data_IF_836818134642
#
_entry.id   IF_836818134642
#
_cell.length_a   1.000
_cell.length_b   1.000
_cell.length_c   1.000
_cell.angle_alpha   90.00
_cell.angle_beta   90.00
_cell.angle_gamma   90.00
#
_symmetry.space_group_name_H-M   'P 1'
#
loop_
_entity.id
_entity.type
_entity.pdbx_description
1 polymer ?
#
# COMPACT_ATOMS: atom_id res chain seq x y z
N UNK A 1 4.93 -9.94 -16.18
CA UNK A 1 5.36 -9.65 -17.22
C UNK A 1 6.20 -8.59 -17.37
N UNK A 2 6.92 -8.86 -18.43
CA UNK A 2 8.30 -8.51 -18.60
C UNK A 2 8.57 -6.55 -19.14
N UNK A 3 8.97 -6.03 -18.16
CA UNK A 3 9.30 -4.56 -18.64
C UNK A 3 7.81 -3.98 -18.69
N UNK A 4 7.08 -4.18 -17.59
CA UNK A 4 5.99 -3.76 -17.16
C UNK A 4 6.36 -2.35 -16.09
N UNK A 5 5.93 -0.87 -17.03
CA UNK A 5 5.87 0.12 -16.56
C UNK A 5 5.32 0.39 -15.13
N UNK A 6 4.09 -0.13 -14.54
CA UNK A 6 3.47 -0.07 -13.33
C UNK A 6 3.90 0.09 -12.12
N UNK A 7 4.97 -1.17 -12.08
CA UNK A 7 6.08 -1.32 -10.84
C UNK A 7 6.60 0.04 -10.68
N UNK A 8 7.11 0.91 -11.37
CA UNK A 8 8.07 1.81 -11.94
C UNK A 8 7.21 3.35 -11.53
N UNK A 9 6.32 3.28 -11.74
CA UNK A 9 5.08 4.40 -11.65
C UNK A 9 4.47 4.51 -10.61
N UNK A 10 4.19 3.39 -9.75
CA UNK A 10 3.72 3.22 -8.68
C UNK A 10 5.00 3.66 -7.84
N UNK A 11 5.75 3.18 -7.23
CA UNK A 11 7.43 3.55 -7.03
C UNK A 11 7.19 5.43 -6.51
N UNK A 12 7.54 6.02 -8.12
CA UNK A 12 7.70 7.38 -8.72
C UNK A 12 6.44 8.05 -7.59
N UNK A 13 5.15 7.31 -7.55
CA UNK A 13 3.84 8.08 -6.88
C UNK A 13 4.21 8.24 -5.22
N UNK A 14 4.67 7.24 -4.99
CA UNK A 14 5.05 6.31 -3.62
C UNK A 14 6.06 7.94 -2.94
N UNK A 15 6.97 7.65 -4.01
CA UNK A 15 8.37 8.83 -3.55
C UNK A 15 7.64 10.82 -3.64
N UNK A 16 6.42 10.91 -4.26
CA UNK A 16 5.62 12.30 -4.05
C UNK A 16 4.81 12.57 -3.25
N UNK A 17 3.86 11.04 -2.44
CA UNK A 17 3.07 11.51 -1.70
C UNK A 17 4.32 12.36 -0.62
N UNK A 18 3.31 12.92 0.60
CA UNK A 18 3.73 13.81 1.32
C UNK A 18 4.22 12.56 2.40
N UNK A 19 5.52 12.91 3.28
CA UNK A 19 5.76 12.13 4.03
C UNK A 19 4.57 11.97 5.19
N UNK A 20 3.55 12.86 6.11
CA UNK A 20 2.51 13.06 6.93
C UNK A 20 1.68 11.88 6.66
N UNK A 21 1.45 11.52 4.67
CA UNK A 21 0.62 10.48 4.51
C UNK A 21 0.80 8.88 4.94
N UNK A 22 2.19 8.50 5.04
CA UNK A 22 2.27 6.90 5.76
C UNK A 22 2.86 7.27 6.72
N UNK A 23 2.71 8.45 7.70
CA UNK A 23 2.84 8.55 8.94
C UNK A 23 2.14 7.84 9.72
N UNK A 24 2.38 7.42 10.83
CA UNK A 24 1.16 6.59 11.69
C UNK A 24 0.61 7.66 12.99
N UNK A 25 -0.52 8.54 12.84
CA UNK A 25 -1.01 8.79 13.15
C UNK A 25 -2.21 8.75 14.13
N UNK A 26 -2.41 9.04 15.29
CA UNK A 26 -2.81 8.61 16.29
C UNK A 26 -4.15 9.55 16.86
N UNK A 27 -5.81 9.19 16.83
CA UNK A 27 -6.88 10.27 17.29
C UNK A 27 -7.64 9.78 16.15
N UNK A 28 -8.45 10.95 15.84
CA UNK A 28 -9.76 11.03 15.55
C UNK A 28 -9.64 12.09 13.78
N UNK A 29 -10.20 11.71 12.76
CA UNK A 29 -10.51 12.98 11.92
C UNK A 29 -12.08 12.99 11.79
N UNK A 30 -11.72 13.98 10.87
CA UNK A 30 -13.53 14.45 10.35
C UNK A 30 -13.60 14.91 9.18
N UNK A 31 -13.88 13.82 8.34
CA UNK A 31 -13.35 13.67 6.96
C UNK A 31 -14.96 14.37 6.06
N UNK A 32 -14.94 15.55 5.48
CA UNK A 32 -15.80 15.54 4.66
C UNK A 32 -15.52 15.52 3.27
N UNK A 33 -16.77 14.78 2.67
CA UNK A 33 -18.31 15.18 3.06
C UNK A 33 -18.89 14.23 3.87
N UNK A 34 -18.24 13.13 4.71
CA UNK A 34 -18.60 11.99 5.03
C UNK A 34 -19.53 12.29 6.11
N UNK A 35 -19.34 13.29 7.26
CA UNK A 35 -19.29 13.79 8.37
C UNK A 35 -19.42 13.03 9.13
N UNK A 36 -18.55 12.26 9.52
CA UNK A 36 -18.06 11.03 10.41
C UNK A 36 -16.72 11.30 11.05
N UNK A 37 -16.57 11.02 12.35
CA UNK A 37 -15.33 10.40 13.02
C UNK A 37 -14.79 9.19 12.80
N UNK A 38 -13.22 9.40 11.34
CA UNK A 38 -12.43 7.72 11.25
C UNK A 38 -11.20 7.95 12.12
N UNK A 39 -10.52 7.24 11.91
CA UNK A 39 -9.04 6.95 12.94
C UNK A 39 -8.14 7.79 11.44
N UNK A 40 -7.84 9.07 12.51
CA UNK A 40 -6.44 9.42 11.38
C UNK A 40 -5.42 8.74 11.61
N UNK A 41 -5.25 7.73 10.92
CA UNK A 41 -4.39 6.82 10.39
C UNK A 41 -3.49 7.51 9.32
N UNK A 42 -2.20 6.61 8.99
CA UNK A 42 -2.05 6.60 7.44
C UNK A 42 -2.82 6.29 6.72
N UNK A 43 -2.68 7.39 5.41
CA UNK A 43 -3.46 6.89 4.31
C UNK A 43 -2.61 5.81 3.30
N UNK A 44 -1.40 5.87 3.00
CA UNK A 44 -0.95 4.90 2.23
C UNK A 44 0.37 4.13 2.97
N UNK A 45 1.09 3.19 2.77
CA UNK A 45 1.70 2.32 3.32
C UNK A 45 3.01 3.30 2.82
N UNK A 46 3.88 3.12 4.06
CA UNK A 46 5.93 3.48 4.63
C UNK A 46 6.48 3.25 3.19
N UNK A 47 7.02 3.54 2.51
CA UNK A 47 7.50 2.69 1.55
C UNK A 47 9.17 3.04 1.60
N UNK A 48 9.87 2.06 1.33
CA UNK A 48 11.21 2.21 1.69
C UNK A 48 12.30 1.56 0.43
N UNK A 49 11.86 1.61 -0.69
CA UNK A 49 12.99 1.86 -2.03
C UNK A 49 12.67 0.99 -3.42
N UNK A 50 12.67 1.58 -4.57
CA UNK A 50 12.67 0.63 -5.39
C UNK A 50 14.09 0.10 -5.70
N UNK A 51 14.21 -0.84 -6.20
CA UNK A 51 15.47 -2.12 -7.08
C UNK A 51 15.55 -2.61 -7.85
N UNK A 52 16.12 -1.64 -8.54
CA UNK A 52 16.72 -2.59 -10.02
C UNK A 52 17.52 -3.75 -9.95
N UNK A 53 17.77 -4.59 -10.64
CA UNK A 53 19.02 -5.41 -10.62
C UNK A 53 20.21 -5.13 -11.40
N UNK A 54 20.88 -5.13 -11.48
CA UNK A 54 22.14 -4.59 -12.04
C UNK A 54 22.23 -5.17 -13.45
N UNK A 55 23.14 -4.55 -14.49
CA UNK A 55 22.92 -5.25 -16.15
C UNK A 55 23.76 -5.94 -15.90
N UNK A 56 24.66 -6.55 -14.72
CA UNK A 56 25.67 -7.38 -14.67
C UNK A 56 25.32 -8.85 -13.69
N UNK A 57 24.25 -8.83 -12.91
CA UNK A 57 23.61 -9.58 -12.07
C UNK A 57 22.64 -10.47 -13.28
N UNK A 58 21.79 -9.98 -14.55
CA UNK A 58 20.88 -11.01 -14.97
C UNK A 58 22.27 -12.21 -16.14
N UNK A 59 23.19 -12.31 -15.68
CA UNK A 59 24.66 -12.74 -16.26
C UNK A 59 25.10 -13.92 -15.40
N UNK A 60 24.16 -14.28 -14.17
CA UNK A 60 25.17 -15.40 -13.84
C UNK A 60 24.82 -16.62 -14.07
N UNK A 61 25.33 -17.15 -15.28
CA UNK A 61 25.33 -18.42 -15.34
C UNK A 61 26.33 -19.24 -14.21
N UNK A 62 25.07 -20.33 -14.18
CA UNK A 62 25.47 -21.73 -13.52
C UNK A 62 25.37 -22.60 -14.55
N UNK A 63 26.17 -22.97 -15.41
CA UNK A 63 26.39 -24.40 -16.10
C UNK A 63 25.93 -23.62 -17.45
N UNK A 64 27.37 -24.46 -18.22
CA UNK A 64 27.44 -24.94 -19.64
C UNK A 64 26.23 -25.50 -20.40
N UNK A 65 25.12 -24.77 -21.25
CA UNK A 65 23.77 -25.53 -21.51
C UNK A 65 23.50 -23.83 -22.10
N UNK A 66 22.82 -23.27 -23.31
CA UNK A 66 22.21 -22.85 -23.87
C UNK A 66 21.05 -22.30 -23.17
N UNK A 67 20.56 -21.90 -21.83
CA UNK A 67 19.23 -21.31 -21.24
C UNK A 67 19.67 -19.65 -21.06
N UNK A 68 19.27 -19.06 -22.15
CA UNK A 68 19.04 -17.50 -21.90
C UNK A 68 19.03 -16.55 -20.78
N UNK A 69 19.57 -15.89 -20.78
CA UNK A 69 19.45 -14.73 -19.05
C UNK A 69 18.12 -15.00 -18.92
N UNK A 70 18.56 -15.18 -17.52
CA UNK A 70 16.87 -14.87 -17.01
C UNK A 70 16.95 -13.71 -16.33
N UNK A 71 15.74 -12.91 -17.06
CA UNK A 71 15.04 -11.50 -16.62
C UNK A 71 14.91 -11.61 -15.04
N UNK A 72 15.75 -10.46 -14.22
CA UNK A 72 15.30 -10.24 -12.98
C UNK A 72 14.45 -9.12 -13.10
N UNK A 73 13.39 -9.09 -12.58
CA UNK A 73 12.27 -8.10 -12.10
C UNK A 73 12.54 -6.79 -10.89
N UNK A 74 12.27 -5.96 -11.35
CA UNK A 74 12.38 -4.69 -10.26
C UNK A 74 11.33 -5.09 -9.06
N UNK A 75 12.16 -4.67 -8.11
CA UNK A 75 11.46 -5.08 -6.83
C UNK A 75 10.95 -3.96 -6.23
N UNK A 76 10.00 -3.87 -5.26
CA UNK A 76 9.55 -2.38 -4.26
C UNK A 76 9.64 -2.93 -2.86
N UNK A 77 10.29 -2.10 -2.24
CA UNK A 77 9.58 -2.32 -0.95
C UNK A 77 9.13 -1.35 -0.07
N UNK A 78 8.03 -2.44 0.80
CA UNK A 78 7.21 -1.14 1.11
C UNK A 78 6.57 -2.15 2.75
N UNK A 79 5.57 -1.69 3.73
CA UNK A 79 4.92 -1.72 4.69
C UNK A 79 4.06 -3.09 4.46
N UNK A 80 4.21 -3.70 5.52
CA UNK A 80 2.96 -5.00 5.23
C UNK A 80 2.05 -4.41 6.08
N UNK A 81 0.60 -4.45 5.29
CA UNK A 81 -0.13 -3.74 5.45
C UNK A 81 -1.54 -4.68 5.76
N UNK A 82 -0.79 -6.04 5.87
CA UNK A 82 -1.97 -7.28 6.21
C UNK A 82 -2.89 -7.16 4.56
N UNK A 83 -3.82 -7.79 4.65
CA UNK A 83 -4.54 -8.86 3.66
C UNK A 83 -5.71 -7.40 2.78
N UNK A 84 -6.05 -7.56 1.79
CA UNK A 84 -7.61 -6.77 1.31
C UNK A 84 -8.66 -6.70 1.28
N UNK A 85 -9.77 -5.89 1.68
CA UNK A 85 -10.68 -6.19 2.48
C UNK A 85 -11.44 -7.11 1.59
N UNK A 86 -12.79 -7.30 2.53
CA UNK A 86 -13.71 -8.17 1.82
C UNK A 86 -15.39 -7.16 2.18
N UNK A 87 -15.62 -6.38 1.21
CA UNK A 87 -16.62 -5.58 1.60
C UNK A 87 -18.40 -6.36 2.30
N UNK A 88 -18.23 -7.30 2.42
CA UNK A 88 -19.04 -8.12 2.98
C UNK A 88 -18.54 -8.28 4.38
N UNK A 89 -17.46 -8.18 5.16
CA UNK A 89 -17.07 -8.20 6.06
C UNK A 89 -16.75 -7.25 6.81
N UNK A 90 -16.92 -5.80 5.95
CA UNK A 90 -16.95 -5.05 7.01
C UNK A 90 -18.30 -3.80 8.04
N UNK A 91 -17.76 -3.59 8.55
CA UNK A 91 -18.88 -3.12 9.85
C UNK A 91 -18.86 -1.74 9.18
N UNK A 92 -19.89 -1.09 9.30
CA UNK A 92 -20.38 0.68 8.82
C UNK A 92 -18.96 1.38 9.72
N UNK A 93 -18.86 1.26 10.77
CA UNK A 93 -17.43 1.87 11.00
C UNK A 93 -16.11 1.62 10.17
N UNK A 94 -15.64 0.00 10.07
CA UNK A 94 -14.96 -0.17 8.81
C UNK A 94 -15.23 0.60 7.33
N UNK A 95 -16.62 0.56 6.68
CA UNK A 95 -16.92 1.28 5.65
C UNK A 95 -16.13 2.66 5.73
N UNK A 96 -16.61 3.84 6.87
CA UNK A 96 -16.32 5.57 7.18
C UNK A 96 -15.12 5.15 7.21
N UNK A 97 -13.86 4.37 7.62
CA UNK A 97 -12.55 4.49 7.74
C UNK A 97 -12.10 4.46 6.39
N UNK A 98 -12.51 3.27 5.66
CA UNK A 98 -11.83 3.43 3.93
C UNK A 98 -12.57 5.01 3.56
N UNK A 99 -13.58 4.86 3.54
CA UNK A 99 -14.31 6.49 3.05
C UNK A 99 -13.42 7.70 3.04
N UNK A 100 -13.11 7.82 4.75
CA UNK A 100 -11.98 8.70 5.17
C UNK A 100 -10.67 8.78 4.45
N UNK A 101 -10.54 7.49 4.13
CA UNK A 101 -8.89 7.38 3.64
C UNK A 101 -8.89 7.95 2.32
N UNK A 102 -9.95 7.71 1.22
CA UNK A 102 -10.07 8.38 -0.09
C UNK A 102 -10.14 9.96 -0.15
N UNK A 103 -11.02 10.10 0.77
CA UNK A 103 -12.25 11.61 1.02
C UNK A 103 -10.11 12.03 1.37
N UNK A 104 -9.45 11.92 2.33
CA UNK A 104 -8.45 12.60 2.50
C UNK A 104 -7.62 12.51 1.42
N UNK A 105 -6.92 11.04 1.01
CA UNK A 105 -5.89 10.99 -0.47
C UNK A 105 -6.58 12.27 -1.21
N UNK A 106 -7.95 12.74 -1.95
CA UNK A 106 -8.32 13.88 -2.70
C UNK A 106 -8.01 14.93 -2.13
N UNK A 107 -8.38 15.34 -0.70
CA UNK A 107 -8.14 16.28 -0.32
C UNK A 107 -6.96 16.86 -0.20
N UNK A 108 -6.34 16.15 -0.56
CA UNK A 108 -4.21 16.34 -0.71
C UNK A 108 -4.15 16.76 -2.40
N UNK A 109 -4.82 16.43 -2.96
CA UNK A 109 -4.66 16.65 -4.72
C UNK A 109 -4.48 15.25 -5.06
N UNK A 110 -4.52 14.28 -4.88
CA UNK A 110 -4.32 13.26 -5.45
C UNK A 110 -5.70 12.35 -5.34
N UNK A 111 -5.55 11.75 -7.04
CA UNK A 111 -7.09 10.78 -7.11
C UNK A 111 -6.20 9.40 -7.33
N UNK A 112 -6.83 8.22 -7.26
CA UNK A 112 -6.31 7.05 -7.15
C UNK A 112 -6.48 6.17 -8.50
N UNK A 113 -7.36 6.80 -9.34
CA UNK A 113 -7.92 6.36 -10.63
C UNK A 113 -7.70 4.73 -11.14
N UNK A 114 -7.50 4.25 -9.97
CA UNK A 114 -7.87 2.58 -9.82
C UNK A 114 -8.40 1.85 -8.70
N UNK A 115 -9.29 2.98 -8.19
CA UNK A 115 -10.07 2.41 -6.92
C UNK A 115 -10.84 1.32 -6.78
N UNK A 116 -10.80 0.25 -5.93
CA UNK A 116 -10.98 -1.36 -5.90
C UNK A 116 -11.30 -1.94 -4.53
N UNK A 117 -12.06 -2.78 -3.92
CA UNK A 117 -11.49 -3.42 -2.94
C UNK A 117 -10.50 -3.77 -3.03
N UNK A 118 -9.66 -4.08 -3.97
CA UNK A 118 -8.33 -5.21 -3.87
C UNK A 118 -7.53 -4.04 -3.10
N UNK A 119 -7.25 -2.70 -3.32
CA UNK A 119 -6.38 -1.79 -3.71
C UNK A 119 -6.71 -1.40 -1.97
N UNK A 120 -7.96 -1.26 -1.06
CA UNK A 120 -7.69 -1.27 0.03
C UNK A 120 -7.50 -2.25 1.25
N UNK A 121 -5.97 -2.15 1.73
CA UNK A 121 -4.96 -3.35 2.69
C UNK A 121 -6.13 -3.09 3.93
N UNK A 122 -6.13 -4.09 5.13
CA UNK A 122 -7.08 -4.13 6.40
C UNK A 122 -5.69 -4.79 6.89
N UNK A 123 -4.94 -4.46 8.07
CA UNK A 123 -4.01 -4.43 8.69
C UNK A 123 -4.67 -4.43 10.39
N UNK A 124 -4.60 -5.33 11.20
CA UNK A 124 -5.19 -5.71 12.42
C UNK A 124 -4.02 -5.53 13.44
N UNK A 125 -4.43 -5.43 14.96
CA UNK A 125 -3.46 -5.03 16.31
C UNK A 125 -2.83 -3.40 16.08
N UNK A 126 -1.88 -3.14 17.07
CA UNK A 126 -1.31 -2.65 17.40
C UNK A 126 0.37 -2.18 15.87
N UNK A 127 0.34 -0.99 15.43
CA UNK A 127 1.37 -1.36 14.98
C UNK A 127 3.52 -1.12 14.88
N UNK A 128 3.33 -1.02 16.73
CA UNK A 128 4.52 -1.72 17.41
C UNK A 128 4.74 -2.82 17.14
N UNK A 129 3.30 -3.52 17.44
CA UNK A 129 3.33 -5.40 17.03
C UNK A 129 4.27 -5.66 15.64
N UNK A 130 4.74 -6.87 15.40
CA UNK A 130 5.41 -7.09 14.57
C UNK A 130 4.18 -8.08 14.04
N UNK A 131 4.11 -7.87 12.30
CA UNK A 131 3.44 -8.19 11.70
C UNK A 131 2.46 -9.52 11.84
N UNK A 132 3.48 -10.52 12.20
CA UNK A 132 3.02 -11.84 12.16
C UNK A 132 2.48 -12.33 13.95
N UNK A 133 2.34 -11.20 14.70
CA UNK A 133 1.39 -10.89 16.01
C UNK A 133 0.21 -10.13 15.38
N UNK A 134 0.10 -10.00 14.41
CA UNK A 134 -1.33 -8.79 14.19
C UNK A 134 -2.93 -10.16 14.33
N UNK A 135 -3.69 -10.26 14.87
CA UNK A 135 -4.76 -11.36 14.85
C UNK A 135 -5.35 -10.64 14.47
N UNK A 136 -6.69 -11.53 13.54
CA UNK A 136 -8.00 -10.77 13.04
C UNK A 136 -8.85 -10.84 14.44
N UNK A 137 -8.51 -11.26 15.53
CA UNK A 137 -9.15 -10.73 16.65
C UNK A 137 -9.24 -9.71 17.62
N UNK A 138 -7.75 -9.15 16.92
CA UNK A 138 -7.59 -7.76 17.30
C UNK A 138 -8.92 -6.60 17.06
N UNK A 139 -9.92 -6.07 18.28
CA UNK A 139 -10.21 -5.25 17.66
C UNK A 139 -9.74 -3.54 17.04
N UNK A 140 -8.28 -3.46 16.84
CA UNK A 140 -7.58 -2.58 16.36
C UNK A 140 -7.89 -3.14 14.73
N UNK A 141 -8.60 -1.89 13.78
CA UNK A 141 -8.06 -2.16 12.36
C UNK A 141 -7.86 -0.81 11.82
N UNK A 142 -6.82 -1.28 11.08
CA UNK A 142 -5.84 -0.14 10.54
C UNK A 142 -6.51 -0.71 8.97
N UNK A 143 -6.27 0.55 8.11
CA UNK A 143 -6.42 0.69 6.40
C UNK A 143 -5.96 1.69 5.83
N UNK A 144 -4.82 0.98 4.66
CA UNK A 144 -4.35 1.60 3.76
C UNK A 144 -4.69 1.44 2.13
N UNK A 145 -4.58 2.20 1.67
CA UNK A 145 -4.30 2.35 -0.01
C UNK A 145 -3.02 2.33 -0.82
N UNK A 146 -3.72 1.26 -1.46
CA UNK A 146 -2.31 0.63 -2.40
C UNK A 146 -2.26 0.60 -4.19
N UNK A 147 -1.31 0.41 -4.85
CA UNK A 147 -1.84 0.49 -6.29
C UNK A 147 -2.04 1.36 -7.35
N UNK A 148 -0.97 2.42 -6.31
CA UNK A 148 -1.04 3.99 -6.89
C UNK A 148 -0.37 4.32 -8.45
N UNK A 149 0.12 2.61 -9.27
CA UNK A 149 0.35 2.80 -10.80
C UNK A 149 -0.06 3.13 -11.54
N UNK A 150 -1.50 4.16 -11.51
CA UNK A 150 -2.43 5.02 -12.02
C UNK A 150 -2.42 6.41 -11.94
N UNK A 151 -1.99 6.25 -10.67
CA UNK A 151 -2.23 7.74 -9.88
C UNK A 151 -1.66 8.79 -10.60
#
# INVERSE_FOLDING_TARGET
IQHDTHLVNESKNYQRFPDWMSEHWSGLTFALPIRNLARCGAIVPSWYGYYVPDEGEETAEDGEGDRGKHYLSPIMLMEDCGVPIVPEELTRKDIYSCCSLLTRFHYHGWLHNSFASRNILISYGDHTFNPCRREREDNQKRFRLIDFGRS
#
